data_IF_468645596367
#
_entry.id   IF_468645596367
#
_cell.length_a   1.000
_cell.length_b   1.000
_cell.length_c   1.000
_cell.angle_alpha   90.00
_cell.angle_beta   90.00
_cell.angle_gamma   90.00
#
_symmetry.space_group_name_H-M   'P 1'
#
loop_
_entity.id
_entity.type
_entity.pdbx_description
1 polymer ?
#
# COMPACT_ATOMS: atom_id res chain seq x y z
N UNK A 1 -8.12 -6.03 10.45
CA UNK A 1 -8.02 -5.34 9.45
C UNK A 1 -7.40 -3.97 10.18
N UNK A 2 -6.27 -3.86 9.59
CA UNK A 2 -5.28 -2.73 10.04
C UNK A 2 -5.75 -1.29 9.82
N UNK A 3 -5.87 -0.56 10.92
CA UNK A 3 -5.71 0.80 10.54
C UNK A 3 -4.44 2.11 11.02
N UNK A 4 -4.30 2.58 10.40
CA UNK A 4 -2.63 3.09 10.35
C UNK A 4 -3.24 4.61 10.44
N UNK A 5 -2.87 5.52 11.87
CA UNK A 5 -2.63 7.13 11.44
C UNK A 5 -1.71 7.68 10.74
N UNK A 6 -1.75 8.36 10.20
CA UNK A 6 -0.66 9.48 9.14
C UNK A 6 -1.04 10.90 9.30
N UNK A 7 -0.13 11.60 9.50
CA UNK A 7 -0.21 13.29 9.17
C UNK A 7 -0.01 13.15 8.44
N UNK A 8 -0.88 14.60 7.63
CA UNK A 8 -1.27 15.30 6.38
C UNK A 8 0.37 15.45 5.25
N UNK A 9 1.07 15.86 6.20
CA UNK A 9 2.59 16.48 5.36
C UNK A 9 3.33 15.76 5.69
N UNK A 10 3.38 14.14 6.28
CA UNK A 10 4.32 12.82 6.33
C UNK A 10 4.31 12.36 5.27
N UNK A 11 4.94 12.10 4.92
CA UNK A 11 5.40 10.96 4.00
C UNK A 11 6.02 9.27 4.62
N UNK A 12 4.88 8.17 4.46
CA UNK A 12 5.13 6.99 5.35
C UNK A 12 5.91 5.93 3.93
N UNK A 13 6.56 5.22 4.00
CA UNK A 13 6.92 4.03 3.37
C UNK A 13 5.87 2.52 4.01
N UNK A 14 5.12 2.22 3.61
CA UNK A 14 4.48 0.70 4.12
C UNK A 14 4.89 -0.35 3.19
N UNK A 15 5.21 -1.58 3.80
CA UNK A 15 6.06 -2.29 3.26
C UNK A 15 4.96 -3.82 3.61
N UNK A 16 4.77 -4.71 2.16
CA UNK A 16 4.25 -6.10 2.90
C UNK A 16 4.97 -6.94 2.84
N UNK A 17 5.28 -7.62 3.78
CA UNK A 17 6.41 -8.97 3.47
C UNK A 17 5.23 -10.04 3.11
N UNK A 18 5.11 -10.62 2.20
CA UNK A 18 4.76 -12.00 1.36
C UNK A 18 5.70 -13.59 1.41
N UNK A 19 6.63 -13.43 2.22
CA UNK A 19 7.29 -14.55 2.49
C UNK A 19 6.61 -15.88 3.09
N UNK A 20 6.05 -14.97 4.07
CA UNK A 20 5.06 -16.45 4.56
C UNK A 20 3.85 -16.65 3.80
N UNK A 21 2.96 -16.43 2.85
CA UNK A 21 1.93 -16.27 1.85
C UNK A 21 2.36 -17.10 1.04
N UNK A 22 3.64 -16.62 0.16
CA UNK A 22 4.11 -17.21 -0.90
C UNK A 22 4.90 -18.31 -0.24
N UNK A 23 4.51 -19.61 -0.79
CA UNK A 23 4.71 -21.20 -0.66
C UNK A 23 5.90 -21.44 -1.50
N UNK A 24 6.50 -20.71 -1.84
CA UNK A 24 7.54 -20.88 -2.81
C UNK A 24 7.72 -19.90 -4.13
N UNK A 25 6.63 -19.47 -4.39
CA UNK A 25 6.62 -18.40 -5.30
C UNK A 25 6.87 -17.33 -4.90
N UNK A 26 7.29 -16.30 -6.04
CA UNK A 26 7.77 -15.34 -6.63
C UNK A 26 6.63 -14.51 -7.12
N UNK A 27 6.73 -12.88 -6.94
CA UNK A 27 6.06 -11.89 -7.08
C UNK A 27 6.27 -11.29 -8.48
N UNK A 28 5.75 -11.91 -9.32
CA UNK A 28 5.74 -11.50 -10.63
C UNK A 28 5.60 -9.96 -10.97
N UNK A 29 4.43 -9.31 -10.45
CA UNK A 29 4.29 -7.92 -10.57
C UNK A 29 3.27 -7.33 -9.40
N UNK A 30 3.58 -6.20 -9.04
CA UNK A 30 2.89 -5.79 -7.75
C UNK A 30 2.21 -4.28 -8.12
N UNK A 31 0.87 -3.98 -7.98
CA UNK A 31 0.34 -3.06 -8.23
C UNK A 31 -0.36 -2.21 -6.95
N UNK A 32 -0.03 -1.19 -6.95
CA UNK A 32 -0.35 0.02 -5.60
C UNK A 32 -1.49 0.68 -6.02
N UNK A 33 -3.06 1.00 -5.50
CA UNK A 33 -3.84 1.72 -5.86
C UNK A 33 -4.34 2.20 -4.34
N UNK A 34 -4.90 3.61 -4.30
CA UNK A 34 -5.26 4.39 -3.49
C UNK A 34 -7.04 4.52 -3.76
N UNK A 35 -7.55 4.35 -2.61
CA UNK A 35 -9.35 4.88 -2.84
C UNK A 35 -9.99 6.00 -1.69
N UNK A 36 -10.62 6.78 -1.34
CA UNK A 36 -10.83 7.37 -2.68
C UNK A 36 -9.81 8.05 -3.34
N UNK A 37 -9.85 8.14 -4.45
CA UNK A 37 -9.09 9.39 -5.60
C UNK A 37 -9.26 10.66 -5.58
N UNK A 38 -9.00 11.96 -4.64
CA UNK A 38 -9.32 12.77 -4.70
C UNK A 38 -7.91 14.39 -4.69
N UNK A 39 -8.55 14.89 -5.09
CA UNK A 39 -7.41 16.25 -5.90
C UNK A 39 -7.26 16.01 -4.17
N UNK A 40 -5.47 16.66 -3.45
CA UNK A 40 -5.02 16.40 -2.83
C UNK A 40 -5.01 15.33 -1.57
N UNK A 41 -6.03 14.20 -1.98
CA UNK A 41 -5.87 13.43 -1.25
C UNK A 41 -4.25 12.42 -1.41
N UNK A 42 -4.05 11.14 -0.60
CA UNK A 42 -3.46 9.92 -0.49
C UNK A 42 -2.95 9.47 -2.00
N UNK A 43 -1.62 10.10 -1.85
CA UNK A 43 -1.06 9.58 -3.70
C UNK A 43 -0.12 8.68 -3.04
N UNK A 44 0.29 7.87 -4.32
CA UNK A 44 1.51 6.89 -3.81
C UNK A 44 2.63 7.59 -5.23
N UNK A 45 3.76 7.78 -4.17
CA UNK A 45 5.03 8.54 -5.10
C UNK A 45 5.66 7.75 -5.57
N UNK A 46 6.17 6.16 -5.16
CA UNK A 46 6.93 5.70 -5.72
C UNK A 46 6.48 4.19 -4.91
N UNK A 47 7.09 3.11 -5.74
CA UNK A 47 6.89 1.52 -5.33
C UNK A 47 7.97 0.95 -5.77
N UNK A 48 8.01 0.05 -5.42
CA UNK A 48 9.35 -0.97 -4.99
C UNK A 48 9.24 -2.33 -5.08
N UNK A 49 9.66 -3.21 -5.48
CA UNK A 49 9.31 -4.58 -5.18
C UNK A 49 11.00 -5.43 -5.16
N UNK A 50 11.16 -6.08 -3.95
CA UNK A 50 12.27 -6.97 -3.24
C UNK A 50 12.20 -8.02 -2.84
N UNK A 51 12.49 -8.88 -3.73
CA UNK A 51 11.89 -10.44 -3.79
C UNK A 51 10.97 -10.59 -3.24
N UNK A 52 10.59 -11.10 -2.03
CA UNK A 52 9.08 -11.41 -1.61
C UNK A 52 8.59 -10.13 -0.70
N UNK A 53 8.80 -9.07 -0.87
CA UNK A 53 8.32 -7.81 -0.08
C UNK A 53 8.23 -6.74 -1.52
N UNK A 54 6.74 -6.38 -0.57
CA UNK A 54 6.30 -4.69 -1.39
C UNK A 54 6.53 -3.79 -0.78
N UNK A 55 7.18 -2.67 -1.57
CA UNK A 55 7.35 -1.33 -0.70
C UNK A 55 6.42 -0.51 -1.50
N UNK A 56 6.16 0.47 -0.42
CA UNK A 56 5.16 1.95 -1.26
C UNK A 56 5.22 2.98 -0.39
N UNK A 57 5.94 4.09 -1.58
CA UNK A 57 5.80 5.65 -0.67
C UNK A 57 4.62 6.02 -0.88
N UNK A 58 4.04 6.64 0.12
CA UNK A 58 2.93 7.31 0.12
C UNK A 58 2.37 8.97 1.06
N UNK A 59 2.23 9.68 0.16
CA UNK A 59 2.77 11.21 0.78
C UNK A 59 1.15 11.68 0.29
N UNK A 60 0.77 12.83 1.11
CA UNK A 60 -0.40 13.85 1.21
C UNK A 60 -1.76 12.92 1.77
N UNK A 61 -2.54 13.43 1.45
CA UNK A 61 -4.04 13.40 1.76
C UNK A 61 -4.66 14.54 3.09
N UNK A 62 -6.09 14.16 2.83
CA UNK A 62 -6.77 15.12 3.62
C UNK A 62 -7.35 14.47 5.01
N UNK A 63 -6.83 15.86 5.74
CA UNK A 63 -7.40 15.31 7.38
C UNK A 63 -8.71 15.17 7.48
N UNK A 64 -8.88 14.20 8.25
CA UNK A 64 -10.15 13.87 9.06
C UNK A 64 -10.21 12.68 7.68
N UNK A 65 -9.86 12.32 6.56
CA UNK A 65 -10.29 11.36 5.69
C UNK A 65 -9.74 9.73 5.32
N UNK A 66 -10.35 8.84 5.23
CA UNK A 66 -9.94 7.44 5.56
C UNK A 66 -9.61 7.43 4.05
N UNK A 67 -8.52 6.63 3.75
CA UNK A 67 -7.66 6.26 2.70
C UNK A 67 -7.37 4.87 2.87
N UNK A 68 -7.82 4.03 1.84
CA UNK A 68 -7.78 2.59 1.53
C UNK A 68 -6.36 2.17 0.50
N UNK A 69 -5.28 2.01 1.02
CA UNK A 69 -4.20 1.72 -0.46
C UNK A 69 -4.41 0.11 -0.37
N UNK A 70 -4.31 -0.47 -1.14
CA UNK A 70 -4.45 -1.78 -1.67
C UNK A 70 -3.37 -2.35 -2.19
N UNK A 71 -2.50 -2.78 -2.10
CA UNK A 71 -1.78 -3.68 -3.00
C UNK A 71 -2.09 -5.23 -3.55
N UNK A 72 -1.99 -5.40 -5.05
CA UNK A 72 -2.46 -6.50 -5.97
C UNK A 72 -1.03 -6.79 -6.39
N UNK A 73 -0.89 -7.92 -5.99
CA UNK A 73 0.84 -8.85 -6.57
C UNK A 73 -0.16 -10.08 -7.14
N UNK A 74 0.95 -10.19 -8.40
CA UNK A 74 0.82 -11.63 -9.53
C UNK A 74 1.91 -11.93 -8.87
N UNK A 75 1.39 -13.63 -8.94
CA UNK A 75 2.65 -14.38 -8.38
C UNK A 75 3.15 -15.54 -10.08
N UNK A 76 4.58 -15.67 -9.99
CA UNK A 76 4.58 -16.45 -10.91
C UNK A 76 4.01 -17.67 -12.12
N UNK A 77 3.12 -17.97 -10.39
CA UNK A 77 2.34 -19.11 -10.81
C UNK A 77 0.23 -18.55 -11.61
N UNK A 78 0.43 -17.07 -11.63
CA UNK A 78 -0.10 -16.33 -12.42
C UNK A 78 -1.23 -16.42 -10.85
N UNK A 79 -1.22 -16.92 -9.83
CA UNK A 79 -2.24 -16.48 -8.98
C UNK A 79 -2.10 -14.77 -9.14
N UNK A 80 -3.02 -14.09 -8.01
CA UNK A 80 -3.75 -13.18 -7.95
C UNK A 80 -3.58 -13.16 -6.08
N UNK A 81 -2.81 -12.24 -5.30
CA UNK A 81 -3.11 -12.19 -3.96
C UNK A 81 -3.23 -10.10 -4.17
N UNK A 82 -4.59 -9.90 -2.98
CA UNK A 82 -4.55 -8.67 -2.83
C UNK A 82 -4.62 -8.26 -0.96
N UNK A 83 -3.78 -7.30 -0.71
CA UNK A 83 -3.86 -7.10 0.63
C UNK A 83 -4.52 -5.42 0.90
N UNK A 84 -4.97 -5.35 1.73
CA UNK A 84 -5.84 -3.38 2.01
C UNK A 84 -5.23 -3.10 3.09
N UNK A 85 -4.85 -2.11 3.35
CA UNK A 85 -4.42 -1.21 4.48
C UNK A 85 -5.15 -0.01 4.91
N UNK A 86 -6.00 0.39 5.71
CA UNK A 86 -6.78 1.51 5.49
C UNK A 86 -5.53 2.74 6.42
N UNK A 87 -5.66 3.76 6.15
CA UNK A 87 -4.83 5.23 6.57
C UNK A 87 -5.79 5.85 6.78
N UNK A 88 -5.70 6.82 8.43
CA UNK A 88 -6.70 7.39 8.66
C UNK A 88 -6.03 8.73 8.69
N UNK A 89 -5.67 9.97 8.05
CA UNK A 89 -4.94 11.18 7.98
C UNK A 89 -5.68 11.98 9.16
N UNK A 90 -5.00 12.56 10.28
CA UNK A 90 -5.53 13.53 11.48
C UNK A 90 -4.10 14.29 11.35
N UNK A 91 -5.27 15.51 12.05
CA UNK A 91 -3.94 16.50 12.21
C UNK A 91 -3.16 16.25 13.55
N UNK A 92 -1.54 16.07 13.53
CA UNK A 92 -1.11 15.53 14.84
C UNK A 92 -0.28 16.75 15.61
#
# INVERSE_FOLDING_TARGET
>A
MSLYLKDADSSIDHGIDWSAHLAGQSIAASLWSVAPVEAGGLSVEASAIEGLRTSVRVSGGLIGRLYRLTNRVTLSDGQVDARSVTFRVEEC
#
